data_IF_079283448893
#
_entry.id   IF_079283448893
#
_cell.length_a   1.000
_cell.length_b   1.000
_cell.length_c   1.000
_cell.angle_alpha   90.00
_cell.angle_beta   90.00
_cell.angle_gamma   90.00
#
_symmetry.space_group_name_H-M   'P 1'
#
loop_
_entity.id
_entity.type
_entity.pdbx_description
1 polymer ?
#
# COMPACT_ATOMS: atom_id res chain seq x y z
N UNK A 1 -3.57 -23.90 1.96
CA UNK A 1 -4.17 -21.94 1.43
C UNK A 1 -3.32 -21.02 1.22
N UNK A 2 -3.25 -20.15 0.93
CA UNK A 2 -1.74 -19.29 0.78
C UNK A 2 -1.76 -18.06 1.83
N UNK A 3 -1.60 -17.83 2.52
CA UNK A 3 -1.79 -16.96 3.58
C UNK A 3 -1.29 -15.54 3.12
N UNK A 4 -1.32 -15.42 2.03
CA UNK A 4 -0.61 -14.07 1.06
C UNK A 4 -2.36 -13.07 1.10
N UNK A 5 -3.78 -14.00 1.12
CA UNK A 5 -4.59 -12.81 1.07
C UNK A 5 -5.52 -12.96 2.59
N UNK A 6 -5.09 -13.85 3.24
CA UNK A 6 -5.88 -13.18 4.61
C UNK A 6 -5.42 -11.61 5.50
N UNK A 7 -4.07 -11.15 5.07
CA UNK A 7 -3.55 -10.12 5.76
C UNK A 7 -4.36 -8.82 4.64
N UNK A 8 -4.45 -9.83 3.37
CA UNK A 8 -5.10 -8.43 1.99
C UNK A 8 -6.76 -8.28 2.97
N UNK A 9 -7.31 -9.20 3.09
CA UNK A 9 -8.70 -9.36 3.68
C UNK A 9 -9.19 -9.03 4.60
N UNK A 10 -7.98 -8.99 5.79
CA UNK A 10 -7.81 -8.08 6.94
C UNK A 10 -7.76 -6.56 6.54
N UNK A 11 -6.92 -6.30 5.92
CA UNK A 11 -6.53 -4.98 5.47
C UNK A 11 -7.80 -4.02 4.92
N UNK A 12 -8.34 -4.94 4.06
CA UNK A 12 -9.75 -4.48 3.36
C UNK A 12 -10.73 -3.91 4.68
N UNK A 13 -10.99 -5.02 5.55
CA UNK A 13 -11.92 -5.05 6.40
C UNK A 13 -11.75 -3.45 7.35
N UNK A 14 -9.98 -3.62 7.94
CA UNK A 14 -10.11 -2.05 8.51
C UNK A 14 -9.79 -0.68 8.12
N UNK A 15 -10.23 -0.92 6.20
CA UNK A 15 -9.62 0.27 5.92
C UNK A 15 -8.56 0.80 5.45
N UNK A 16 -7.64 -0.16 5.63
CA UNK A 16 -6.04 0.26 5.89
C UNK A 16 -5.69 0.71 4.08
N UNK A 17 -4.85 1.74 3.99
CA UNK A 17 -4.00 1.58 2.36
C UNK A 17 -3.33 0.81 1.80
N UNK A 18 -3.73 -0.09 0.70
CA UNK A 18 -2.77 -0.96 0.31
C UNK A 18 -2.32 0.14 -0.68
N UNK A 19 -1.01 0.09 -0.22
CA UNK A 19 0.16 -0.03 -1.87
C UNK A 19 0.50 -0.68 -2.63
N UNK A 20 1.24 -0.30 -3.39
CA UNK A 20 1.80 -1.04 -4.36
C UNK A 20 3.27 -0.98 -3.63
N UNK A 21 4.47 -2.01 -4.22
CA UNK A 21 5.88 -1.95 -3.89
C UNK A 21 6.45 -0.78 -4.65
N UNK A 22 5.53 -0.36 -5.42
CA UNK A 22 6.40 0.57 -6.42
C UNK A 22 6.32 2.18 -5.62
N UNK A 23 5.63 2.02 -4.99
CA UNK A 23 4.54 3.96 -3.87
C UNK A 23 6.02 3.57 -3.05
N UNK A 24 6.42 2.80 -2.30
CA UNK A 24 7.43 2.45 -1.59
C UNK A 24 9.05 3.42 -2.29
N UNK A 25 8.63 2.36 -3.42
CA UNK A 25 10.17 2.88 -4.07
C UNK A 25 10.45 4.59 -4.42
N UNK A 26 8.92 4.79 -4.81
CA UNK A 26 9.03 6.45 -5.16
C UNK A 26 8.89 7.03 -3.68
N UNK A 27 8.49 6.84 -2.47
CA UNK A 27 9.04 7.06 -1.20
C UNK A 27 10.38 7.23 -1.13
N UNK A 28 10.71 6.22 -0.49
CA UNK A 28 12.36 6.36 -0.57
C UNK A 28 13.11 7.52 -2.06
N UNK A 29 12.70 7.08 -3.03
CA UNK A 29 13.69 8.13 -3.78
C UNK A 29 13.42 9.47 -3.65
N UNK A 30 12.19 10.22 -3.24
CA UNK A 30 11.52 11.16 -3.40
C UNK A 30 11.90 11.78 -2.04
N UNK A 31 11.84 10.87 -0.61
CA UNK A 31 11.79 11.46 0.49
C UNK A 31 10.94 12.20 1.33
N UNK A 32 9.30 11.76 0.44
CA UNK A 32 8.01 12.20 0.62
C UNK A 32 7.45 11.70 -0.23
N UNK A 33 6.25 11.67 0.90
CA UNK A 33 5.02 11.14 1.01
C UNK A 33 4.66 11.43 -0.98
N UNK A 34 4.07 10.41 -1.26
CA UNK A 34 4.23 10.55 -3.06
C UNK A 34 2.41 9.67 -3.51
N UNK A 35 1.49 10.80 -2.91
CA UNK A 35 0.08 10.71 -3.37
C UNK A 35 0.27 10.90 -4.97
N UNK A 36 -0.12 10.39 -5.38
CA UNK A 36 -0.19 10.17 -7.11
C UNK A 36 -2.03 10.16 -7.51
N UNK A 37 -2.83 9.93 -5.98
CA UNK A 37 -4.17 9.78 -5.86
C UNK A 37 -5.67 10.90 -5.71
N UNK A 38 -4.36 11.68 -5.18
CA UNK A 38 -5.18 13.39 -4.96
C UNK A 38 -4.95 14.26 -6.32
N UNK A 39 -5.89 13.70 -6.98
CA UNK A 39 -6.46 14.89 -7.70
C UNK A 39 -7.98 15.43 -6.77
#
# INVERSE_FOLDING_TARGET
>A
RSPLSIKLIEAIANHYFCVSYRWLIDYIKYDRIVDKYVL
#
